data_IF_473772819328
#
_entry.id   IF_473772819328
#
_cell.length_a   1.000
_cell.length_b   1.000
_cell.length_c   1.000
_cell.angle_alpha   90.00
_cell.angle_beta   90.00
_cell.angle_gamma   90.00
#
_symmetry.space_group_name_H-M   'P 1'
#
loop_
_entity.id
_entity.type
_entity.pdbx_description
1 polymer ?
#
# COMPACT_ATOMS: atom_id res chain seq x y z
N UNK A 1 -5.72 55.55 41.51
CA UNK A 1 -6.25 54.60 40.53
C UNK A 1 -6.28 54.27 38.89
N UNK A 2 -6.11 55.73 38.08
CA UNK A 2 -5.11 55.77 36.41
C UNK A 2 -4.04 54.94 36.63
N UNK A 3 -3.13 55.39 37.27
CA UNK A 3 -1.75 55.08 37.25
C UNK A 3 -1.68 53.74 37.61
N UNK A 4 -2.05 52.92 37.94
CA UNK A 4 -2.23 51.30 38.72
C UNK A 4 -2.73 50.63 37.61
N UNK A 5 -3.97 51.11 36.63
CA UNK A 5 -4.43 50.55 35.56
C UNK A 5 -3.27 50.95 34.55
N UNK A 6 -2.93 51.85 34.15
CA UNK A 6 -1.60 51.66 32.99
C UNK A 6 -0.64 50.72 33.89
N UNK A 7 0.32 50.93 34.66
CA UNK A 7 1.46 49.95 35.42
C UNK A 7 1.13 48.56 35.13
N UNK A 8 -0.92 47.77 35.83
CA UNK A 8 -1.37 47.07 35.40
C UNK A 8 -1.11 46.02 33.80
N UNK A 9 -1.49 47.36 33.06
CA UNK A 9 -1.61 46.85 31.80
C UNK A 9 -0.01 47.05 30.69
N UNK A 10 0.68 47.69 31.61
CA UNK A 10 2.28 47.62 30.88
C UNK A 10 3.11 46.13 31.28
N UNK A 11 2.47 45.36 32.45
CA UNK A 11 3.46 44.44 33.06
C UNK A 11 2.49 42.98 32.21
N UNK A 12 1.29 43.80 32.10
CA UNK A 12 0.15 42.33 31.23
C UNK A 12 0.92 42.33 29.81
N UNK A 13 1.16 43.19 29.25
CA UNK A 13 1.73 43.26 28.09
C UNK A 13 2.86 43.19 27.49
N UNK A 14 3.81 42.51 28.74
CA UNK A 14 5.14 42.12 29.00
C UNK A 14 5.27 40.66 29.41
N UNK A 15 3.99 40.07 29.80
CA UNK A 15 4.19 38.36 29.96
C UNK A 15 3.89 38.25 28.83
N UNK A 16 3.78 38.40 27.33
CA UNK A 16 3.29 37.66 26.31
C UNK A 16 3.94 37.64 25.51
N UNK A 17 5.70 37.96 25.26
CA UNK A 17 6.40 37.88 24.40
C UNK A 17 6.89 36.29 24.95
N UNK A 18 6.42 35.41 25.22
CA UNK A 18 6.93 33.98 24.69
C UNK A 18 7.82 33.85 23.15
N UNK A 19 8.84 34.87 23.02
CA UNK A 19 9.53 34.27 22.01
C UNK A 19 10.02 32.32 22.11
N UNK A 20 9.31 31.44 21.70
CA UNK A 20 9.48 30.09 21.47
C UNK A 20 10.66 30.40 20.43
N UNK A 21 11.96 30.39 21.25
CA UNK A 21 13.34 30.13 20.24
C UNK A 21 13.07 28.80 19.22
N UNK A 22 12.57 28.40 17.81
CA UNK A 22 12.94 27.35 17.39
C UNK A 22 14.10 26.87 17.51
N UNK A 23 13.66 25.45 17.84
CA UNK A 23 14.92 24.54 17.73
C UNK A 23 15.25 24.37 16.17
N UNK A 24 16.52 24.92 16.18
CA UNK A 24 17.28 24.78 14.94
C UNK A 24 18.11 23.09 15.03
N UNK A 25 17.41 22.31 14.53
CA UNK A 25 17.69 20.87 14.27
C UNK A 25 19.15 21.40 13.05
N UNK A 26 20.13 21.43 13.53
CA UNK A 26 21.33 21.19 12.46
C UNK A 26 21.57 19.63 12.05
N UNK A 27 20.65 19.66 10.69
CA UNK A 27 20.99 18.10 9.87
C UNK A 27 22.51 18.51 9.11
N UNK A 28 23.65 17.87 9.69
CA UNK A 28 24.58 17.53 8.43
C UNK A 28 23.70 16.41 7.33
N UNK A 29 23.91 17.18 6.44
CA UNK A 29 23.79 16.97 5.03
C UNK A 29 24.99 15.52 4.67
N UNK A 30 24.45 14.30 4.74
CA UNK A 30 25.12 13.30 4.19
C UNK A 30 25.32 13.24 2.91
N UNK A 31 26.11 13.55 2.18
CA UNK A 31 26.52 13.27 0.75
C UNK A 31 25.92 12.32 0.32
N UNK A 32 26.02 11.30 1.21
CA UNK A 32 25.14 10.06 0.32
C UNK A 32 23.48 9.72 1.47
N UNK A 33 22.52 9.55 1.23
CA UNK A 33 21.59 9.40 1.54
C UNK A 33 21.38 7.48 1.78
N UNK A 34 21.35 7.34 2.57
CA UNK A 34 20.96 5.80 2.76
C UNK A 34 19.35 5.58 2.32
N UNK A 35 19.42 3.88 1.43
CA UNK A 35 18.38 3.73 1.27
C UNK A 35 17.55 2.96 2.23
N UNK A 36 16.23 3.01 1.66
CA UNK A 36 15.18 1.96 1.97
C UNK A 36 14.78 1.10 0.78
N UNK A 37 14.95 -0.68 1.01
CA UNK A 37 14.68 -1.73 0.44
C UNK A 37 13.74 -2.30 1.10
N UNK A 38 12.64 -2.37 0.43
CA UNK A 38 11.20 -2.77 0.89
C UNK A 38 11.06 -4.22 -0.45
N UNK A 39 10.35 -5.41 0.06
CA UNK A 39 9.99 -6.26 -1.21
C UNK A 39 9.96 -7.83 -0.63
N UNK A 40 8.92 -8.75 -1.16
CA UNK A 40 9.22 -9.84 -0.81
C UNK A 40 9.33 -10.90 -1.68
N UNK A 41 10.03 -11.98 -1.97
CA UNK A 41 9.07 -13.01 -2.31
C UNK A 41 8.48 -14.45 -1.65
N UNK A 42 6.96 -14.99 -2.11
CA UNK A 42 6.42 -15.91 -2.11
C UNK A 42 6.43 -17.20 -2.61
N UNK A 43 6.26 -18.00 -2.37
CA UNK A 43 5.66 -19.63 -3.25
C UNK A 43 4.15 -19.30 -3.86
N UNK A 44 3.87 -18.43 -4.25
CA UNK A 44 3.08 -18.03 -5.55
C UNK A 44 4.05 -18.04 -6.56
N UNK A 45 3.53 -18.75 -7.82
CA UNK A 45 4.26 -18.24 -8.71
C UNK A 45 4.08 -16.90 -9.56
N UNK A 46 4.92 -16.20 -10.41
CA UNK A 46 4.50 -14.78 -10.83
C UNK A 46 5.93 -13.64 -10.46
N UNK A 47 5.32 -12.66 -11.11
CA UNK A 47 6.46 -11.16 -10.67
C UNK A 47 6.36 -11.12 -9.33
N UNK A 48 7.20 -10.76 -8.71
CA UNK A 48 7.98 -10.63 -7.58
C UNK A 48 8.20 -8.83 -7.72
N UNK A 49 8.05 -7.85 -6.79
CA UNK A 49 8.32 -6.62 -6.43
C UNK A 49 9.47 -6.35 -5.73
N UNK A 50 10.76 -5.46 -5.28
CA UNK A 50 11.40 -5.11 -5.08
C UNK A 50 11.47 -3.69 -4.90
N UNK A 51 11.51 -2.58 -4.04
CA UNK A 51 11.41 -1.24 -4.23
C UNK A 51 12.60 -0.65 -3.28
N UNK A 52 13.57 0.23 -4.34
CA UNK A 52 14.56 0.70 -3.79
C UNK A 52 14.45 2.38 -3.86
N UNK A 53 14.20 2.96 -2.35
CA UNK A 53 14.15 4.14 -2.60
C UNK A 53 15.29 4.91 -1.97
N UNK A 54 15.50 6.51 -1.71
CA UNK A 54 16.66 7.08 -0.81
C UNK A 54 15.30 7.78 0.41
N UNK A 55 16.28 7.40 1.63
CA UNK A 55 15.53 7.67 2.29
C UNK A 55 15.24 9.42 2.87
N UNK A 56 13.83 9.92 2.24
CA UNK A 56 13.87 11.68 2.50
C UNK A 56 13.84 11.63 3.97
N UNK A 57 14.40 13.12 4.18
CA UNK A 57 14.19 13.91 5.20
C UNK A 57 12.87 14.43 5.29
N UNK A 58 12.16 14.32 6.76
CA UNK A 58 11.30 14.99 7.54
C UNK A 58 11.41 16.54 8.06
N UNK A 59 11.69 17.51 7.17
CA UNK A 59 12.05 18.85 6.70
C UNK A 59 11.34 19.48 6.01
N UNK A 60 11.13 19.18 5.12
CA UNK A 60 10.62 20.16 4.31
C UNK A 60 8.88 19.79 4.07
N UNK A 61 8.53 21.39 4.55
CA UNK A 61 6.73 21.63 4.61
C UNK A 61 6.30 21.36 2.89
N UNK A 62 6.72 21.10 2.35
CA UNK A 62 5.96 21.30 0.92
C UNK A 62 6.05 20.00 0.08
N UNK A 63 5.72 19.13 1.19
CA UNK A 63 5.44 17.64 0.77
C UNK A 63 6.77 16.38 0.60
N UNK A 64 6.30 15.61 0.60
CA UNK A 64 7.42 13.98 0.59
C UNK A 64 7.77 13.63 -0.93
N UNK A 65 8.65 14.26 -1.27
CA UNK A 65 9.01 13.75 -2.62
C UNK A 65 10.18 12.49 -2.33
N UNK A 66 9.22 11.60 -3.04
CA UNK A 66 10.11 10.16 -2.95
C UNK A 66 11.02 10.61 -4.32
N UNK A 67 12.05 10.00 -3.66
CA UNK A 67 14.08 10.25 -4.26
C UNK A 67 14.01 8.22 -4.82
N UNK A 68 13.34 8.19 -5.85
CA UNK A 68 13.79 6.42 -6.11
C UNK A 68 14.69 6.33 -6.85
N UNK A 69 15.23 4.93 -7.15
CA UNK A 69 17.01 4.31 -7.12
C UNK A 69 16.61 3.94 -8.44
N UNK A 70 16.85 4.65 -9.68
CA UNK A 70 16.37 3.48 -11.33
C UNK A 70 17.73 3.09 -11.84
N UNK A 71 18.68 2.83 -11.13
CA UNK A 71 20.02 2.32 -11.84
C UNK A 71 20.90 1.72 -10.56
N UNK A 72 20.17 0.19 -9.70
CA UNK A 72 20.81 -0.87 -8.78
C UNK A 72 20.55 -1.69 -9.60
N UNK A 73 21.58 -2.99 -9.37
CA UNK A 73 21.41 -4.43 -9.90
C UNK A 73 20.98 -5.20 -8.39
N UNK A 74 19.61 -5.43 -8.84
CA UNK A 74 19.10 -6.22 -7.92
C UNK A 74 18.68 -7.58 -7.82
N UNK A 75 19.04 -8.34 -6.86
CA UNK A 75 19.03 -10.07 -6.99
C UNK A 75 18.50 -10.57 -5.68
N UNK A 76 18.04 -11.67 -5.71
CA UNK A 76 17.46 -12.44 -5.04
C UNK A 76 18.28 -13.71 -4.81
N UNK A 77 19.10 -13.87 -3.54
CA UNK A 77 19.90 -15.05 -3.75
C UNK A 77 19.75 -15.78 -2.49
N UNK A 78 19.20 -17.49 -3.14
CA UNK A 78 18.71 -18.29 -2.18
C UNK A 78 20.56 -19.07 -1.30
N UNK A 79 19.88 -20.38 -0.68
CA UNK A 79 20.53 -20.77 0.38
C UNK A 79 22.24 -21.80 -0.37
N UNK A 80 21.53 -22.07 -1.99
CA UNK A 80 22.62 -22.90 -2.53
C UNK A 80 23.46 -21.84 -3.19
N UNK A 81 23.12 -20.58 -3.21
CA UNK A 81 24.10 -19.20 -3.97
C UNK A 81 23.48 -19.14 -5.45
N UNK A 82 22.35 -19.67 -5.60
CA UNK A 82 21.78 -18.89 -6.98
C UNK A 82 20.82 -18.42 -6.75
N UNK A 83 21.09 -17.31 -8.18
CA UNK A 83 20.70 -15.47 -8.07
C UNK A 83 19.41 -15.56 -9.67
N UNK A 84 18.19 -15.00 -8.49
CA UNK A 84 16.92 -14.84 -9.64
C UNK A 84 17.46 -13.18 -9.74
N UNK A 85 17.75 -12.53 -10.88
CA UNK A 85 17.73 -10.89 -10.88
C UNK A 85 16.38 -10.68 -11.20
N UNK A 86 16.74 -9.37 -10.72
CA UNK A 86 15.24 -8.05 -10.88
C UNK A 86 15.59 -7.11 -12.24
N UNK A 87 15.00 -7.08 -12.48
CA UNK A 87 14.84 -5.90 -13.44
C UNK A 87 14.12 -4.73 -13.44
N UNK A 88 15.08 -3.39 -13.51
CA UNK A 88 14.06 -2.32 -13.82
C UNK A 88 13.03 -1.69 -14.42
N UNK A 89 11.69 -1.50 -13.56
CA UNK A 89 10.31 -1.20 -14.42
C UNK A 89 10.42 0.42 -14.24
N UNK A 90 9.60 1.09 -13.01
CA UNK A 90 9.31 2.55 -12.75
C UNK A 90 10.08 3.08 -11.48
N UNK A 91 9.64 3.70 -11.53
CA UNK A 91 9.46 4.18 -9.67
C UNK A 91 10.48 3.65 -8.47
N UNK A 92 11.45 3.44 -8.90
CA UNK A 92 12.72 2.50 -7.95
C UNK A 92 11.95 1.23 -7.84
N UNK A 93 10.92 0.46 -8.69
CA UNK A 93 10.73 -0.84 -8.42
C UNK A 93 11.28 -1.52 -9.48
N UNK A 94 11.57 -2.54 -8.76
CA UNK A 94 12.97 -3.91 -9.93
C UNK A 94 11.64 -5.43 -9.32
N UNK A 95 11.52 -6.18 -10.60
CA UNK A 95 10.43 -7.39 -11.05
C UNK A 95 11.53 -8.14 -11.22
N UNK A 96 10.82 -9.47 -11.06
CA UNK A 96 11.10 -10.92 -11.51
C UNK A 96 10.86 -10.92 -12.40
N UNK A 97 11.26 -12.20 -13.16
CA UNK A 97 10.45 -12.80 -14.45
C UNK A 97 9.54 -13.60 -13.77
N UNK A 98 8.08 -13.60 -14.53
CA UNK A 98 6.97 -14.16 -14.00
C UNK A 98 6.33 -15.41 -13.94
N UNK A 99 7.60 -16.59 -14.10
CA UNK A 99 8.09 -17.60 -13.41
C UNK A 99 8.73 -18.10 -12.27
N UNK A 100 8.92 -16.96 -10.89
CA UNK A 100 9.84 -17.31 -10.35
C UNK A 100 8.75 -17.60 -9.15
N UNK A 101 9.68 -18.27 -8.03
CA UNK A 101 8.74 -18.49 -6.52
C UNK A 101 9.58 -19.04 -5.75
N UNK A 102 9.42 -18.71 -4.41
CA UNK A 102 10.18 -19.48 -3.36
C UNK A 102 9.55 -20.91 -3.07
N UNK A 103 10.92 -21.92 -3.00
CA UNK A 103 10.55 -23.30 -2.47
C UNK A 103 10.19 -23.30 -0.93
N UNK A 104 9.51 -24.41 -0.24
CA UNK A 104 8.79 -24.23 0.80
C UNK A 104 10.68 -24.62 1.72
N UNK A 105 10.77 -24.38 3.14
CA UNK A 105 12.28 -24.71 3.23
C UNK A 105 13.91 -23.85 2.97
N UNK A 106 13.81 -23.36 1.23
CA UNK A 106 14.56 -22.82 1.13
C UNK A 106 14.90 -21.64 1.75
N UNK A 107 16.03 -20.77 1.75
CA UNK A 107 16.07 -19.35 2.67
C UNK A 107 16.58 -18.54 1.25
N UNK A 108 16.07 -17.78 1.66
CA UNK A 108 16.63 -16.09 0.57
C UNK A 108 17.04 -15.07 1.13
N UNK A 109 17.64 -14.39 0.35
CA UNK A 109 18.48 -12.60 0.98
C UNK A 109 18.59 -12.04 -0.31
N UNK A 110 17.60 -10.99 -0.19
CA UNK A 110 17.97 -9.44 -1.50
C UNK A 110 19.47 -9.29 -1.15
N UNK A 111 19.96 -9.00 -2.56
CA UNK A 111 21.55 -8.25 -2.60
C UNK A 111 21.26 -6.93 -3.09
N UNK A 112 21.25 -5.85 -3.43
CA UNK A 112 21.07 -4.28 -4.02
C UNK A 112 22.82 -3.62 -4.03
N UNK A 113 22.81 -3.75 -5.80
CA UNK A 113 24.47 -3.25 -5.37
C UNK A 113 24.12 -1.61 -6.20
N UNK A 114 24.07 -0.74 -6.00
CA UNK A 114 24.15 0.96 -6.50
C UNK A 114 24.92 0.85 -7.57
N UNK A 115 24.94 2.31 -8.33
CA UNK A 115 25.68 2.57 -9.01
C UNK A 115 27.20 3.52 -8.66
N UNK A 116 27.14 3.54 -6.77
CA UNK A 116 28.33 4.30 -6.73
C UNK A 116 29.40 3.28 -5.56
N UNK A 117 28.92 1.61 -5.93
CA UNK A 117 29.56 0.51 -5.73
C UNK A 117 29.39 0.26 -4.18
N UNK A 118 27.91 0.87 -3.14
CA UNK A 118 27.44 0.55 -2.27
C UNK A 118 26.72 -0.41 -2.41
N UNK A 119 26.76 -1.58 -1.70
CA UNK A 119 26.11 -3.14 -1.75
C UNK A 119 25.58 -3.13 -0.10
N UNK A 120 24.13 -3.40 -0.01
CA UNK A 120 23.23 -3.67 0.80
C UNK A 120 22.28 -4.81 0.35
N UNK A 121 22.69 -5.55 1.67
CA UNK A 121 22.32 -7.22 1.48
C UNK A 121 20.71 -7.39 2.76
N UNK A 122 19.92 -8.28 2.43
CA UNK A 122 18.87 -8.54 3.57
C UNK A 122 19.85 -9.91 4.61
N UNK A 123 19.18 -9.95 5.78
CA UNK A 123 19.50 -11.43 6.74
C UNK A 123 18.47 -12.22 5.46
N UNK A 124 19.11 -13.46 5.56
CA UNK A 124 18.33 -14.75 5.43
C UNK A 124 16.80 -15.15 6.02
N UNK A 125 15.55 -15.28 4.94
CA UNK A 125 14.61 -15.51 5.28
C UNK A 125 14.34 -17.07 5.15
N UNK A 126 13.73 -17.96 5.60
CA UNK A 126 13.14 -19.12 5.08
C UNK A 126 11.85 -18.73 4.57
N UNK A 127 11.61 -19.77 3.75
CA UNK A 127 10.17 -19.82 3.27
C UNK A 127 9.68 -20.93 4.36
N UNK A 128 8.64 -21.35 5.40
CA UNK A 128 8.44 -22.26 6.30
C UNK A 128 7.62 -23.15 4.99
N UNK A 129 8.08 -24.53 5.76
CA UNK A 129 7.86 -25.77 5.04
C UNK A 129 5.94 -26.29 5.24
N UNK A 130 5.31 -25.68 6.40
CA UNK A 130 3.81 -25.21 6.94
C UNK A 130 2.99 -24.92 5.25
N UNK A 131 2.95 -25.35 4.65
CA UNK A 131 1.91 -25.10 3.39
C UNK A 131 0.80 -23.74 4.12
N UNK A 132 0.35 -22.66 2.79
CA UNK A 132 -0.31 -21.53 3.06
C UNK A 132 -1.68 -22.41 3.05
N UNK A 133 -2.56 -22.18 4.18
CA UNK A 133 -3.97 -22.21 4.34
C UNK A 133 -4.46 -21.30 3.22
N UNK A 134 -5.07 -22.08 2.10
CA UNK A 134 -5.63 -21.10 0.93
C UNK A 134 -6.83 -19.78 1.87
N UNK A 135 -6.66 -18.66 1.36
CA UNK A 135 -7.50 -17.68 1.55
C UNK A 135 -9.10 -17.99 0.97
N UNK A 136 -10.15 -17.72 2.02
CA UNK A 136 -11.68 -17.86 1.93
C UNK A 136 -11.96 -16.53 2.00
N UNK A 137 -12.09 -15.82 0.99
CA UNK A 137 -12.47 -14.32 1.10
C UNK A 137 -14.62 -14.45 1.13
N UNK A 138 -14.66 -13.33 1.97
CA UNK A 138 -16.59 -13.22 2.21
C UNK A 138 -16.66 -11.72 1.85
N UNK A 139 -17.69 -11.43 1.68
CA UNK A 139 -18.40 -10.07 1.80
C UNK A 139 -19.85 -9.46 2.17
N UNK A 140 -20.21 -8.87 2.89
CA UNK A 140 -21.40 -8.01 3.40
C UNK A 140 -21.48 -6.65 3.36
N UNK A 141 -22.79 -6.23 2.49
CA UNK A 141 -23.54 -4.84 3.05
C UNK A 141 -23.13 -4.73 4.29
N UNK A 142 -22.56 -3.17 4.69
CA UNK A 142 -22.34 -2.59 5.82
C UNK A 142 -22.62 -1.38 6.16
N UNK A 143 -22.54 -0.34 7.08
CA UNK A 143 -22.91 0.62 7.40
C UNK A 143 -21.69 1.07 8.24
N UNK A 144 -21.17 2.07 8.44
CA UNK A 144 -20.54 2.92 9.48
C UNK A 144 -20.71 4.63 9.95
N UNK A 145 -20.61 4.97 10.95
CA UNK A 145 -21.53 6.04 11.28
C UNK A 145 -19.88 7.23 10.94
N UNK A 146 -20.09 8.15 10.29
CA UNK A 146 -19.20 9.27 9.74
C UNK A 146 -19.62 10.67 10.41
N UNK A 147 -18.87 11.50 10.80
CA UNK A 147 -19.29 12.83 10.95
C UNK A 147 -19.02 13.65 9.79
N UNK A 148 -20.24 14.09 8.81
CA UNK A 148 -19.97 14.97 7.92
C UNK A 148 -20.90 16.44 8.69
N UNK A 149 -20.15 17.51 8.88
CA UNK A 149 -20.13 18.81 9.19
C UNK A 149 -20.90 18.67 10.52
N UNK A 150 -20.01 17.91 11.53
CA UNK A 150 -20.26 17.85 13.03
C UNK A 150 -21.68 17.13 13.17
N UNK A 151 -22.22 16.56 11.97
CA UNK A 151 -23.36 15.91 12.11
C UNK A 151 -23.10 14.27 11.82
N UNK A 152 -23.67 13.49 12.84
CA UNK A 152 -23.50 11.52 12.49
C UNK A 152 -24.17 11.18 11.77
N UNK A 153 -23.57 10.95 10.59
CA UNK A 153 -24.41 10.57 9.39
C UNK A 153 -24.29 8.81 9.29
N UNK A 154 -25.08 8.10 8.97
CA UNK A 154 -24.87 7.09 8.35
C UNK A 154 -23.92 6.51 6.83
N UNK A 155 -23.23 5.56 6.23
CA UNK A 155 -22.64 5.62 5.84
C UNK A 155 -22.39 4.48 4.79
N UNK A 156 -23.28 3.95 4.34
CA UNK A 156 -22.91 2.34 3.68
C UNK A 156 -21.76 2.00 2.63
N UNK A 157 -21.63 0.95 3.12
CA UNK A 157 -20.22 0.79 2.13
C UNK A 157 -20.40 -1.30 2.57
N UNK A 158 -18.95 -1.87 1.62
CA UNK A 158 -18.91 -2.98 1.77
C UNK A 158 -17.94 -3.35 3.10
N UNK A 159 -18.08 -4.15 3.68
CA UNK A 159 -16.98 -4.98 4.62
C UNK A 159 -16.89 -6.64 3.75
N UNK A 160 -15.28 -6.35 3.63
CA UNK A 160 -14.67 -7.74 3.09
C UNK A 160 -13.97 -8.44 4.23
N UNK A 161 -14.47 -10.05 4.69
CA UNK A 161 -13.52 -10.55 5.55
C UNK A 161 -12.80 -11.29 4.97
N UNK A 162 -11.68 -12.07 5.62
CA UNK A 162 -10.59 -13.09 5.63
C UNK A 162 -11.30 -14.66 6.44
N UNK A 163 -11.16 -15.44 6.33
CA UNK A 163 -11.76 -16.91 6.52
C UNK A 163 -10.42 -17.24 7.66
N UNK A 164 -10.31 -17.21 8.90
CA UNK A 164 -9.18 -17.39 9.21
C UNK A 164 -9.34 -19.12 10.22
N UNK A 165 -8.98 -20.01 9.44
CA UNK A 165 -8.71 -21.28 9.98
C UNK A 165 -7.43 -21.10 11.27
N UNK A 166 -7.89 -21.78 12.33
CA UNK A 166 -7.23 -21.89 13.83
C UNK A 166 -6.50 -22.68 14.27
N UNK A 167 -5.49 -22.74 14.45
CA UNK A 167 -4.42 -23.38 14.27
C UNK A 167 -3.79 -23.76 15.30
N UNK A 168 -2.31 -24.29 15.76
CA UNK A 168 -2.06 -24.86 17.22
C UNK A 168 -0.87 -24.01 17.37
N UNK A 169 -0.87 -23.51 16.65
CA UNK A 169 0.61 -22.39 16.80
C UNK A 169 -0.20 -21.14 15.82
N UNK A 170 0.77 -19.66 17.11
CA UNK A 170 0.21 -18.48 16.50
C UNK A 170 0.81 -18.33 15.06
N UNK A 171 -0.13 -17.41 14.25
CA UNK A 171 -0.45 -16.95 12.96
C UNK A 171 -0.25 -15.80 12.88
N UNK A 172 0.43 -14.96 12.05
CA UNK A 172 0.82 -13.50 11.64
C UNK A 172 0.49 -13.14 10.29
N UNK A 173 -0.46 -12.54 9.81
CA UNK A 173 -1.19 -12.06 8.68
C UNK A 173 -0.99 -10.99 7.81
N UNK A 174 -0.78 -10.65 6.99
CA UNK A 174 -0.84 -9.29 6.60
C UNK A 174 -1.39 -9.54 4.66
N UNK A 175 -2.43 -8.59 4.77
CA UNK A 175 -2.93 -8.52 3.19
C UNK A 175 -2.32 -7.55 2.18
N UNK A 176 -2.06 -8.04 1.21
CA UNK A 176 -1.70 -6.86 0.12
C UNK A 176 -3.07 -6.83 -0.40
N UNK A 177 -3.81 -5.41 -0.73
CA UNK A 177 -5.07 -5.69 -1.24
C UNK A 177 -5.35 -4.52 -2.15
N UNK A 178 -5.88 -5.11 -3.64
CA UNK A 178 -6.17 -4.16 -4.70
C UNK A 178 -7.45 -4.30 -4.91
N UNK A 179 -7.95 -3.01 -5.81
CA UNK A 179 -8.94 -2.90 -6.48
C UNK A 179 -8.98 -2.66 -7.24
N UNK A 180 -10.13 -3.40 -8.26
CA UNK A 180 -10.27 -3.10 -9.50
C UNK A 180 -11.94 -3.05 -10.03
N UNK A 181 -12.03 -2.33 -11.14
CA UNK A 181 -13.51 -1.96 -11.46
C UNK A 181 -13.77 -1.49 -12.76
N UNK A 182 -14.57 -1.47 -13.39
CA UNK A 182 -15.24 -0.93 -14.82
C UNK A 182 -15.94 0.08 -14.97
N UNK A 183 -15.43 1.07 -15.80
CA UNK A 183 -16.20 2.34 -16.04
C UNK A 183 -16.77 2.26 -17.80
N UNK A 184 -18.09 2.27 -17.85
CA UNK A 184 -18.38 2.77 -19.19
C UNK A 184 -17.84 3.89 -19.83
N UNK A 185 -17.35 4.29 -21.01
CA UNK A 185 -17.07 5.79 -21.43
C UNK A 185 -18.46 6.16 -22.36
N UNK A 186 -19.31 5.86 -21.97
CA UNK A 186 -20.52 6.40 -23.21
C UNK A 186 -20.97 7.83 -22.63
N UNK A 187 -20.67 8.58 -21.21
CA UNK A 187 -20.77 9.65 -20.85
C UNK A 187 -20.20 11.00 -21.30
N UNK A 188 -19.05 10.59 -22.00
CA UNK A 188 -17.89 11.16 -22.62
C UNK A 188 -18.45 12.58 -23.11
N UNK A 189 -18.91 13.72 -22.82
CA UNK A 189 -19.77 14.81 -23.78
C UNK A 189 -19.33 15.45 -25.07
N UNK A 190 -18.23 15.13 -25.51
CA UNK A 190 -17.91 15.28 -26.91
C UNK A 190 -18.07 14.39 -28.20
N UNK A 191 -17.68 13.07 -28.05
CA UNK A 191 -17.27 12.09 -28.86
C UNK A 191 -18.23 10.63 -29.08
N UNK A 192 -19.55 10.86 -29.61
CA UNK A 192 -20.33 10.30 -30.77
C UNK A 192 -21.43 10.30 -30.69
N UNK A 193 -21.54 10.89 -32.36
CA UNK A 193 -22.95 10.72 -32.77
C UNK A 193 -23.55 9.40 -32.54
N UNK A 194 -24.87 9.49 -32.05
CA UNK A 194 -25.61 7.59 -31.40
C UNK A 194 -25.74 7.27 -32.56
N UNK A 195 -25.45 7.45 -33.78
CA UNK A 195 -26.04 6.74 -35.51
C UNK A 195 -24.94 5.97 -35.85
N UNK A 196 -23.76 6.05 -35.58
CA UNK A 196 -22.57 5.98 -36.07
C UNK A 196 -22.00 4.58 -35.27
N UNK A 197 -22.58 4.16 -34.52
CA UNK A 197 -22.28 2.89 -33.70
C UNK A 197 -22.54 1.55 -34.13
N UNK A 198 -21.57 0.74 -33.95
CA UNK A 198 -21.14 -0.44 -34.58
C UNK A 198 -21.35 -2.29 -33.38
N UNK A 199 -22.10 -2.83 -33.16
CA UNK A 199 -21.63 -3.94 -32.18
C UNK A 199 -20.29 -4.24 -31.37
N UNK A 200 -19.27 -3.54 -33.17
CA UNK A 200 -18.27 -3.83 -32.13
C UNK A 200 -17.70 -3.40 -31.23
N UNK A 201 -18.29 -2.20 -31.76
CA UNK A 201 -17.75 -0.47 -30.43
C UNK A 201 -17.88 -1.12 -28.70
N UNK A 202 -19.00 -1.86 -28.91
CA UNK A 202 -19.54 -1.90 -27.20
C UNK A 202 -18.53 -2.97 -26.42
N UNK A 203 -17.67 -3.73 -27.19
CA UNK A 203 -16.77 -4.62 -26.37
C UNK A 203 -15.57 -3.62 -26.12
N UNK A 204 -15.49 -2.03 -26.46
CA UNK A 204 -14.09 -1.44 -26.76
C UNK A 204 -14.94 -0.47 -25.12
N UNK A 205 -16.07 -0.52 -24.65
CA UNK A 205 -16.51 0.76 -23.94
C UNK A 205 -15.90 0.89 -22.82
N UNK A 206 -15.83 -0.69 -21.95
CA UNK A 206 -15.07 -0.65 -20.62
C UNK A 206 -13.88 -0.50 -20.64
N UNK A 207 -13.56 0.53 -19.66
CA UNK A 207 -12.13 0.58 -18.92
C UNK A 207 -12.04 -0.37 -17.64
N UNK A 208 -10.99 -0.46 -17.63
CA UNK A 208 -10.37 -1.90 -16.45
C UNK A 208 -9.50 -1.03 -15.64
N UNK A 209 -10.14 -0.82 -14.53
CA UNK A 209 -8.99 0.15 -13.91
C UNK A 209 -8.77 -0.46 -12.39
N UNK A 210 -7.10 -0.88 -12.63
CA UNK A 210 -6.40 -1.02 -11.05
C UNK A 210 -6.86 0.33 -10.13
N UNK A 211 -7.38 0.47 -9.04
CA UNK A 211 -7.07 1.52 -8.38
C UNK A 211 -5.88 1.23 -7.16
N UNK A 212 -5.26 2.64 -7.36
CA UNK A 212 -4.34 2.91 -6.61
C UNK A 212 -4.70 3.04 -4.47
N UNK A 213 -5.78 1.89 -4.32
CA UNK A 213 -5.64 1.86 -2.75
C UNK A 213 -4.38 2.74 -1.88
N UNK A 214 -5.06 3.40 -0.95
CA UNK A 214 -3.91 3.92 -0.15
C UNK A 214 -3.03 2.86 0.56
N UNK A 215 -1.37 2.87 0.63
CA UNK A 215 -0.65 1.84 1.59
C UNK A 215 -1.23 1.99 3.01
N UNK A 216 -2.42 1.41 2.83
CA UNK A 216 -2.86 0.84 4.19
C UNK A 216 -2.13 -0.36 4.23
N UNK A 217 -1.57 -0.55 5.84
CA UNK A 217 -1.47 -1.71 5.99
C UNK A 217 -2.17 -3.03 6.86
N UNK A 218 -2.57 -3.84 5.91
CA UNK A 218 -3.65 -4.86 7.09
C UNK A 218 -2.74 -5.48 7.64
N UNK A 219 -2.84 -6.08 9.41
CA UNK A 219 -2.38 -6.90 9.74
C UNK A 219 -3.11 -7.42 11.16
N UNK A 220 -2.97 -8.86 11.12
CA UNK A 220 -3.81 -9.96 11.93
C UNK A 220 -2.61 -10.25 12.83
N UNK A 221 -2.93 -10.85 14.07
CA UNK A 221 -1.92 -11.68 15.00
C UNK A 221 -3.17 -12.27 15.49
N UNK A 222 -3.02 -14.08 14.68
CA UNK A 222 -4.11 -15.14 15.51
C UNK A 222 -3.42 -15.95 16.57
N UNK A 223 -3.35 -15.26 17.96
CA UNK A 223 -2.93 -16.39 18.94
C UNK A 223 -3.68 -17.50 19.32
N UNK A 224 -2.76 -18.68 19.11
CA UNK A 224 -3.54 -19.97 19.50
C UNK A 224 -4.04 -20.10 20.45
N UNK A 225 -4.92 -20.89 20.46
CA UNK A 225 -5.93 -21.18 21.92
C UNK A 225 -6.34 -22.61 21.53
N UNK A 226 -6.96 -23.56 22.73
CA UNK A 226 -7.46 -24.91 22.56
C UNK A 226 -9.51 -25.06 22.24
N UNK A 227 -9.32 -23.51 21.13
CA UNK A 227 -10.72 -23.88 19.69
C UNK A 227 -10.26 -23.84 19.12
N UNK A 228 -10.97 -25.10 18.27
CA UNK A 228 -10.50 -25.46 17.02
C UNK A 228 -11.85 -24.74 15.96
N UNK A 229 -12.15 -24.19 15.09
CA UNK A 229 -12.65 -23.98 14.21
C UNK A 229 -12.24 -22.60 13.10
N UNK A 230 -12.89 -21.94 12.60
CA UNK A 230 -12.95 -20.67 11.76
C UNK A 230 -13.52 -19.59 11.97
N UNK A 231 -13.23 -18.69 11.78
CA UNK A 231 -13.78 -17.27 11.81
C UNK A 231 -13.65 -15.99 11.04
N UNK A 232 -14.25 -15.36 10.67
CA UNK A 232 -14.23 -14.26 9.60
C UNK A 232 -13.33 -12.79 10.03
N UNK A 233 -12.25 -12.06 9.47
CA UNK A 233 -11.50 -11.38 10.03
C UNK A 233 -11.77 -10.01 8.90
N UNK A 234 -12.56 -9.30 9.44
CA UNK A 234 -12.31 -7.79 8.22
C UNK A 234 -11.07 -7.09 8.13
N UNK A 235 -11.09 -7.12 7.27
CA UNK A 235 -9.83 -6.82 6.04
C UNK A 235 -9.87 -5.30 5.56
N UNK A 236 -11.19 -5.32 5.28
CA UNK A 236 -11.37 -4.04 4.37
C UNK A 236 -12.69 -3.28 4.57
N UNK A 237 -12.80 -2.13 4.44
CA UNK A 237 -14.25 -1.77 4.49
C UNK A 237 -13.96 -0.67 3.39
N UNK A 238 -15.35 -0.93 2.01
CA UNK A 238 -15.00 -0.29 0.87
C UNK A 238 -16.14 0.56 1.41
N UNK A 239 -16.51 1.95 1.16
CA UNK A 239 -17.63 2.77 0.71
C UNK A 239 -18.13 2.74 -0.61
N UNK A 240 -19.56 2.61 -0.71
CA UNK A 240 -20.40 2.74 -1.61
C UNK A 240 -19.96 3.82 -2.54
N UNK A 241 -19.77 3.69 -3.60
CA UNK A 241 -19.28 4.57 -4.97
C UNK A 241 -19.57 4.41 -6.11
N UNK A 242 -18.99 5.28 -6.76
CA UNK A 242 -19.62 5.14 -8.59
C UNK A 242 -18.54 3.39 -9.29
N UNK A 243 -17.78 3.17 -8.14
CA UNK A 243 -16.74 2.00 -8.77
C UNK A 243 -17.53 0.80 -8.84
N UNK A 244 -19.10 0.57 -7.81
CA UNK A 244 -19.90 -0.46 -7.75
C UNK A 244 -20.98 -0.57 -8.65
N UNK A 245 -21.01 0.67 -9.42
CA UNK A 245 -22.04 0.73 -10.65
C UNK A 245 -21.76 -0.57 -11.46
N UNK A 246 -20.91 -1.03 -11.79
CA UNK A 246 -20.37 -2.41 -12.75
C UNK A 246 -20.14 -3.55 -12.06
N UNK A 247 -18.83 -3.76 -11.83
CA UNK A 247 -18.32 -4.66 -10.75
C UNK A 247 -16.90 -4.37 -10.43
N UNK A 248 -17.28 -4.26 -9.30
CA UNK A 248 -15.90 -3.98 -8.09
C UNK A 248 -15.90 -5.42 -8.13
N UNK A 249 -14.41 -5.57 -7.76
CA UNK A 249 -13.46 -6.49 -7.42
C UNK A 249 -12.30 -6.30 -6.54
N UNK A 250 -12.52 -6.82 -5.29
CA UNK A 250 -11.63 -7.03 -4.26
C UNK A 250 -10.31 -8.10 -4.64
N UNK A 251 -9.22 -7.70 -5.01
CA UNK A 251 -8.31 -9.01 -4.64
C UNK A 251 -7.28 -8.99 -3.20
N UNK A 252 -7.02 -9.89 -2.63
CA UNK A 252 -6.28 -9.56 -1.27
C UNK A 252 -5.47 -11.18 -1.31
N UNK A 253 -4.37 -10.94 -1.67
CA UNK A 253 -3.25 -11.52 -1.27
C UNK A 253 -2.69 -11.46 -0.08
N UNK A 254 -3.22 -12.65 0.83
CA UNK A 254 -2.58 -12.86 1.99
C UNK A 254 -1.61 -13.56 2.12
N UNK A 255 -0.56 -13.10 2.94
CA UNK A 255 1.21 -12.69 3.49
C UNK A 255 1.15 -13.33 5.23
N UNK A 256 1.47 -15.49 5.26
CA UNK A 256 2.01 -15.84 6.06
C UNK A 256 3.32 -15.29 6.22
N UNK A 257 3.50 -14.31 7.92
CA UNK A 257 4.45 -14.41 8.07
C UNK A 257 5.49 -14.85 9.10
N UNK A 258 7.08 -15.09 9.55
CA UNK A 258 7.30 -14.74 10.91
C UNK A 258 6.74 -13.75 11.68
N UNK A 259 6.80 -14.17 13.32
CA UNK A 259 6.58 -13.28 13.89
C UNK A 259 7.70 -11.74 14.01
N UNK A 260 9.09 -11.95 13.48
CA UNK A 260 9.57 -10.16 13.37
C UNK A 260 9.46 -9.72 11.93
N UNK A 261 8.79 -10.62 11.09
CA UNK A 261 8.05 -9.72 9.93
C UNK A 261 6.93 -8.78 10.43
N UNK A 262 6.50 -9.62 11.02
CA UNK A 262 4.59 -8.77 11.39
C UNK A 262 5.43 -7.93 12.57
N UNK A 263 5.83 -7.92 13.39
CA UNK A 263 6.79 -6.44 14.33
C UNK A 263 7.14 -5.40 13.12
N UNK A 264 7.97 -5.62 12.52
CA UNK A 264 8.75 -4.90 11.38
C UNK A 264 7.04 -3.87 11.12
N UNK A 265 6.13 -4.43 10.28
CA UNK A 265 5.55 -4.21 9.52
C UNK A 265 4.14 -3.14 11.05
N UNK A 266 4.16 -4.09 11.87
CA UNK A 266 3.48 -3.16 12.98
C UNK A 266 3.64 -1.98 13.32
N UNK A 267 5.12 -1.88 13.64
CA UNK A 267 5.35 -0.33 13.71
C UNK A 267 5.67 0.65 12.67
N UNK A 268 5.73 0.24 11.60
CA UNK A 268 5.62 0.89 10.47
C UNK A 268 3.74 1.84 9.98
N UNK A 269 2.62 0.40 10.66
CA UNK A 269 2.14 0.98 10.81
C UNK A 269 1.60 1.94 11.44
N UNK A 270 2.36 1.84 12.80
CA UNK A 270 2.09 2.31 14.06
C UNK A 270 2.67 4.28 13.93
N UNK A 271 3.67 4.17 13.02
CA UNK A 271 3.93 5.63 12.49
C UNK A 271 3.50 6.32 11.29
N UNK A 272 2.42 5.41 10.22
CA UNK A 272 2.08 5.73 9.56
C UNK A 272 0.67 6.59 10.03
N UNK A 273 0.01 6.18 11.25
CA UNK A 273 -1.17 6.36 12.22
C UNK A 273 -0.49 7.23 12.53
N UNK A 274 0.61 8.13 13.49
CA UNK A 274 0.84 8.85 14.10
C UNK A 274 0.74 10.31 13.20
N UNK A 275 -0.52 10.71 13.44
CA UNK A 275 -0.99 12.00 13.09
C UNK A 275 -0.21 13.29 13.41
N UNK A 276 0.62 13.45 14.40
CA UNK A 276 1.47 14.62 14.58
C UNK A 276 0.60 15.15 15.99
N UNK A 277 0.36 14.59 15.77
CA UNK A 277 -0.59 15.29 17.83
C UNK A 277 0.66 15.81 18.46
N UNK A 278 -0.03 16.31 19.52
CA UNK A 278 0.99 16.97 20.54
C UNK A 278 1.37 15.86 21.78
N UNK A 279 0.52 14.64 21.53
CA UNK A 279 0.33 13.80 22.59
C UNK A 279 1.18 12.25 21.66
N UNK A 280 1.42 13.11 20.54
CA UNK A 280 2.06 11.55 19.51
C UNK A 280 3.63 11.35 19.74
N UNK A 281 3.67 9.77 20.02
CA UNK A 281 5.23 9.58 20.17
C UNK A 281 6.01 10.22 19.26
N UNK A 282 7.04 10.97 19.88
CA UNK A 282 8.24 11.60 18.49
C UNK A 282 8.41 10.43 17.63
N UNK A 283 8.29 10.48 16.49
CA UNK A 283 9.26 9.61 14.79
C UNK A 283 10.63 8.46 15.12
N UNK A 284 10.69 7.40 15.19
CA UNK A 284 11.45 6.79 15.52
C UNK A 284 12.04 6.05 14.26
N UNK A 285 13.12 5.68 14.00
CA UNK A 285 13.55 4.66 12.75
C UNK A 285 13.09 3.53 13.66
N UNK A 286 12.55 2.52 12.00
CA UNK A 286 12.31 1.14 12.75
C UNK A 286 13.34 0.15 11.88
N UNK A 287 13.57 -0.71 12.75
CA UNK A 287 14.50 -1.24 12.40
C UNK A 287 14.19 -2.32 11.68
N UNK A 288 14.79 -2.65 10.11
CA UNK A 288 14.09 -3.36 9.52
C UNK A 288 15.49 -4.74 9.41
N UNK A 289 15.58 -5.94 8.30
CA UNK A 289 16.71 -6.87 8.42
C UNK A 289 17.51 -6.62 7.06
N UNK A 290 17.31 -5.04 5.74
CA UNK A 290 18.80 -4.93 5.59
C UNK A 290 19.53 -4.32 5.91
N UNK A 291 21.33 -4.60 5.57
CA UNK A 291 22.31 -3.97 6.01
C UNK A 291 23.32 -3.48 5.02
N UNK A 292 24.07 -3.06 5.12
CA UNK A 292 25.29 -2.38 4.23
C UNK A 292 26.45 -2.93 4.18
N UNK A 293 26.77 -3.53 3.48
CA UNK A 293 27.78 -4.91 3.58
C UNK A 293 29.14 -4.63 2.86
N UNK A 294 29.38 -3.40 1.98
CA UNK A 294 30.41 -2.89 0.87
C UNK A 294 31.98 -2.59 2.54
N UNK A 295 33.05 -2.53 1.61
CA UNK A 295 34.32 -2.33 2.34
C UNK A 295 34.13 -1.06 2.87
N UNK A 296 33.33 0.10 3.21
CA UNK A 296 33.18 1.28 3.68
C UNK A 296 31.93 1.30 4.68
N UNK A 297 31.00 -0.07 5.18
CA UNK A 297 30.22 -0.05 5.51
C UNK A 297 30.63 0.19 7.14
N UNK A 298 30.15 0.79 8.21
CA UNK A 298 30.43 1.24 9.85
C UNK A 298 29.26 -0.19 10.45
N UNK A 299 29.94 -0.63 11.62
CA UNK A 299 29.52 -1.32 12.29
C UNK A 299 28.09 -1.10 12.64
N UNK A 300 27.46 0.43 12.68
CA UNK A 300 26.49 0.54 13.54
C UNK A 300 25.36 0.86 12.43
N UNK A 301 25.35 0.91 11.42
CA UNK A 301 24.74 0.86 10.11
C UNK A 301 23.51 0.35 10.72
N UNK A 302 22.48 1.49 10.54
CA UNK A 302 20.64 1.22 10.42
C UNK A 302 20.45 0.60 9.46
N UNK A 303 19.22 -0.41 10.21
CA UNK A 303 18.94 -1.44 9.65
C UNK A 303 17.46 -0.61 8.82
N UNK A 304 17.52 -0.40 7.30
CA UNK A 304 16.11 0.07 6.65
C UNK A 304 15.76 -0.81 5.64
N UNK A 305 13.76 -0.80 5.59
CA UNK A 305 13.64 -1.60 4.94
C UNK A 305 13.17 -2.76 5.30
N UNK A 306 12.63 -3.90 4.49
CA UNK A 306 12.48 -5.01 5.05
C UNK A 306 12.40 -6.06 3.81
N UNK A 307 12.84 -7.16 3.31
CA UNK A 307 13.20 -8.20 2.45
C UNK A 307 12.01 -9.43 3.34
N UNK A 308 11.12 -9.87 2.92
CA UNK A 308 10.47 -11.16 3.65
C UNK A 308 10.35 -12.18 2.44
N UNK A 309 10.41 -13.16 2.76
CA UNK A 309 10.23 -14.32 2.50
C UNK A 309 8.84 -15.13 3.17
N UNK A 310 7.26 -15.05 2.48
CA UNK A 310 6.20 -15.93 2.96
C UNK A 310 5.57 -16.92 2.34
N UNK A 311 4.60 -17.51 3.04
CA UNK A 311 3.51 -18.43 2.60
C UNK A 311 2.43 -17.36 1.89
N UNK A 312 1.85 -17.30 0.65
CA UNK A 312 1.27 -16.59 0.06
C UNK A 312 -0.25 -17.59 -0.36
N UNK A 313 -1.47 -16.37 -0.24
CA UNK A 313 -2.76 -16.88 -0.93
C UNK A 313 -3.83 -16.09 -1.48
N UNK A 314 -4.45 -16.05 -2.88
CA UNK A 314 -4.69 -15.01 -3.29
C UNK A 314 -6.57 -15.50 -3.60
N UNK A 315 -6.93 -14.91 -3.15
CA UNK A 315 -8.65 -14.98 -3.44
C UNK A 315 -9.08 -13.65 -3.81
N UNK A 316 -10.17 -13.45 -5.07
CA UNK A 316 -10.78 -12.29 -5.34
C UNK A 316 -12.68 -12.28 -5.11
N UNK A 317 -13.14 -11.04 -5.01
CA UNK A 317 -14.81 -11.30 -5.03
C UNK A 317 -14.75 -10.14 -5.93
N UNK A 318 -16.28 -10.38 -6.76
CA UNK A 318 -16.77 -9.64 -7.87
C UNK A 318 -17.81 -9.43 -7.10
N UNK A 319 -18.35 -8.07 -6.73
CA UNK A 319 -18.82 -7.49 -6.05
C UNK A 319 -20.02 -6.44 -6.60
N UNK A 320 -21.39 -6.70 -6.84
CA UNK A 320 -22.13 -6.24 -7.96
C UNK A 320 -23.58 -5.43 -6.66
N UNK A 321 -24.17 -4.55 -7.22
CA UNK A 321 -25.04 -3.81 -6.22
C UNK A 321 -25.99 -4.32 -6.19
N UNK A 322 -26.59 -5.62 -7.11
CA UNK A 322 -26.87 -6.74 -7.36
C UNK A 322 -26.77 -8.17 -6.04
N UNK A 323 -25.28 -8.10 -6.49
CA UNK A 323 -24.98 -9.48 -4.85
C UNK A 323 -25.48 -8.72 -4.04
N UNK A 324 -25.32 -7.22 -3.50
CA UNK A 324 -25.57 -6.77 -2.19
C UNK A 324 -26.86 -6.91 -1.61
N UNK A 325 -27.69 -6.92 -2.90
CA UNK A 325 -29.65 -6.26 -2.59
C UNK A 325 -29.77 -4.77 -2.46
N UNK A 326 -28.50 -3.99 -3.14
CA UNK A 326 -29.20 -2.74 -3.10
C UNK A 326 -29.24 -2.70 -4.67
N UNK A 327 -29.82 -0.95 -5.30
CA UNK A 327 -30.07 -0.43 -6.35
C UNK A 327 -29.92 0.95 -6.06
N UNK A 328 -28.69 1.76 -5.91
CA UNK A 328 -28.03 3.46 -6.33
C UNK A 328 -28.13 3.68 -7.06
N UNK A 329 -28.49 4.51 -7.76
CA UNK A 329 -27.85 5.26 -9.19
C UNK A 329 -27.10 6.43 -8.52
N UNK A 330 -25.94 6.23 -9.11
CA UNK A 330 -25.36 7.25 -9.25
C UNK A 330 -25.29 8.15 -10.00
N UNK A 331 -24.92 9.78 -9.48
CA UNK A 331 -25.20 10.62 -10.14
C UNK A 331 -24.21 10.76 -11.51
N UNK A 332 -25.45 11.34 -12.88
CA UNK A 332 -24.27 11.53 -14.06
C UNK A 332 -22.93 12.13 -13.71
N UNK A 333 -21.83 12.11 -14.68
CA UNK A 333 -20.60 12.37 -14.43
C UNK A 333 -20.61 13.42 -14.19
N UNK A 334 -19.39 14.51 -13.16
CA UNK A 334 -19.41 15.96 -13.48
C UNK A 334 -17.85 15.75 -13.67
N UNK A 335 -17.42 16.66 -14.19
CA UNK A 335 -15.51 16.30 -14.67
C UNK A 335 -15.10 17.59 -13.11
N UNK A 336 -14.58 17.26 -12.64
CA UNK A 336 -13.41 17.80 -12.02
C UNK A 336 -12.61 18.38 -12.89
N UNK A 337 -12.21 19.82 -12.01
CA UNK A 337 -11.29 21.14 -12.70
C UNK A 337 -10.11 20.22 -13.19
N UNK A 338 -9.60 19.56 -12.65
CA UNK A 338 -8.35 18.68 -12.43
C UNK A 338 -8.30 17.34 -12.16
N UNK A 339 -7.83 16.46 -12.56
CA UNK A 339 -7.47 15.04 -12.33
C UNK A 339 -6.26 14.27 -13.25
N UNK A 340 -6.18 13.41 -12.59
CA UNK A 340 -4.39 12.80 -12.70
C UNK A 340 -4.96 11.20 -13.21
N UNK A 341 -6.03 10.74 -13.09
CA UNK A 341 -6.55 9.40 -13.09
C UNK A 341 -7.63 9.34 -14.14
N UNK A 342 -7.98 8.18 -14.34
CA UNK A 342 -8.84 7.81 -15.62
C UNK A 342 -10.24 8.34 -15.04
N UNK A 343 -10.76 9.37 -15.52
CA UNK A 343 -12.10 9.44 -14.47
C UNK A 343 -13.74 8.85 -15.79
N UNK A 344 -14.58 8.78 -14.82
CA UNK A 344 -15.45 7.79 -15.69
C UNK A 344 -16.37 8.98 -16.62
N UNK A 345 -16.25 10.02 -16.45
CA UNK A 345 -16.71 11.14 -17.40
C UNK A 345 -15.99 11.62 -19.28
N UNK A 346 -15.07 10.30 -19.14
CA UNK A 346 -14.26 11.11 -19.95
C UNK A 346 -13.91 9.07 -21.05
N UNK A 347 -13.94 9.40 -21.70
CA UNK A 347 -13.62 8.46 -22.73
C UNK A 347 -11.79 7.90 -22.98
N UNK A 348 -11.99 7.13 -21.56
CA UNK A 348 -10.26 6.16 -21.11
C UNK A 348 -9.46 5.81 -22.68
N UNK A 349 -10.16 5.49 -23.82
CA UNK A 349 -9.77 5.18 -25.26
C UNK A 349 -8.80 6.63 -25.36
N UNK A 350 -9.39 7.45 -25.13
CA UNK A 350 -8.74 8.84 -25.93
C UNK A 350 -7.41 9.34 -24.96
N UNK A 351 -6.65 8.46 -24.14
CA UNK A 351 -6.07 8.87 -23.23
C UNK A 351 -4.48 8.06 -23.32
N UNK A 352 -3.36 8.88 -23.67
CA UNK A 352 -2.37 7.98 -23.45
C UNK A 352 -2.17 8.20 -21.88
N UNK A 353 -2.27 8.08 -20.75
CA UNK A 353 -2.33 8.11 -19.49
C UNK A 353 -0.70 7.06 -19.48
N UNK A 354 -0.13 7.53 -18.38
CA UNK A 354 1.76 6.70 -17.98
C UNK A 354 1.60 5.46 -17.21
N UNK A 355 0.42 5.03 -16.85
CA UNK A 355 0.17 4.07 -15.91
C UNK A 355 -0.84 3.47 -15.73
N UNK A 356 -1.31 2.37 -15.93
CA UNK A 356 -2.56 0.84 -15.91
C UNK A 356 -4.00 1.69 -15.81
N UNK A 357 -4.35 1.46 -17.24
CA UNK A 357 -5.40 1.43 -17.49
C UNK A 357 -4.85 0.21 -18.88
N UNK A 358 -5.16 -0.17 -19.10
CA UNK A 358 -5.49 -1.90 -19.87
C UNK A 358 -6.86 -1.46 -20.64
N UNK A 359 -7.32 -1.16 -22.00
CA UNK A 359 -8.43 -1.17 -22.72
C UNK A 359 -8.70 -2.72 -22.66
N UNK A 360 -7.85 -3.59 -21.75
CA UNK A 360 -8.37 -5.36 -21.89
C UNK A 360 -8.11 -5.24 -20.70
N UNK A 361 -9.03 -6.35 -20.42
CA UNK A 361 -9.27 -6.89 -18.73
C UNK A 361 -8.00 -7.71 -18.39
N UNK A 362 -7.89 -7.67 -16.65
CA UNK A 362 -6.46 -8.61 -16.46
C UNK A 362 -6.69 -10.07 -17.20
N UNK A 363 -5.94 -11.06 -17.18
CA UNK A 363 -6.38 -12.49 -17.63
C UNK A 363 -7.24 -12.95 -16.69
N UNK A 364 -7.18 -12.70 -16.05
CA UNK A 364 -8.07 -13.62 -14.22
C UNK A 364 -9.46 -13.18 -14.53
N UNK A 365 -9.93 -12.08 -15.42
CA UNK A 365 -11.11 -11.79 -15.36
C UNK A 365 -11.94 -12.24 -16.36
N UNK A 366 -12.40 -13.18 -15.62
CA UNK A 366 -13.96 -13.62 -17.22
C UNK A 366 -15.13 -13.23 -16.95
N UNK A 367 -15.86 -12.94 -17.61
CA UNK A 367 -17.16 -12.70 -18.27
C UNK A 367 -18.12 -12.97 -17.97
#
# INVERSE_FOLDING_TARGET
MKAVKIAFLGFVSLSVSTCVEPYDYIYEDSSNPEIVIDGYLSDEEGIHEIRVARVTKLADFNGVELDFVDNASVSVIDDDGNKTEFTYRDNGIYASAPNVRAMPGKSYKVRVTLNDDRVYESLYEQLPEDQSNPIGLSYKLDSRDIIVNGTLQEEQGVTVEAEIIKEDNNRFYRWDINHYFIIEADEAPEFTLQNQRHEQDTALRFCFIKDFVTQEVYLHEDISGVASGSYQQEIEYVRISPKFEYVFVVEAKQLIMPRHAYNYWKEIKSLAQNSGGLFDSSPYSVSGNIKRVDAAADEENEQLGFFGVYNASLDRKFITQSSLGIYKEFAPCQLPIEYTTPHPCEDCRLYEFLENYENNPPSWWVY
#
